data_IF_809587752193
#
_entry.id   IF_809587752193
#
_cell.length_a   1.000
_cell.length_b   1.000
_cell.length_c   1.000
_cell.angle_alpha   90.00
_cell.angle_beta   90.00
_cell.angle_gamma   90.00
#
_symmetry.space_group_name_H-M   'P 1'
#
loop_
_entity.id
_entity.type
_entity.pdbx_description
1 polymer ?
#
# COMPACT_ATOMS: atom_id res chain seq x y z
N UNK A 1 -11.84 11.65 -46.12
CA UNK A 1 -12.65 12.19 -44.92
C UNK A 1 -13.15 13.12 -44.85
N UNK A 2 -13.60 13.44 -43.81
CA UNK A 2 -14.07 14.79 -43.23
C UNK A 2 -13.34 15.12 -42.30
N UNK A 3 -13.12 16.19 -41.78
CA UNK A 3 -12.28 17.11 -41.10
C UNK A 3 -13.13 17.05 -39.71
N UNK A 4 -14.12 16.93 -39.79
CA UNK A 4 -14.85 16.96 -38.15
C UNK A 4 -14.58 15.61 -37.56
N UNK A 5 -14.94 14.20 -38.37
CA UNK A 5 -14.32 13.08 -38.14
C UNK A 5 -12.87 12.95 -37.70
N UNK A 6 -12.22 13.61 -37.86
CA UNK A 6 -10.41 13.67 -37.62
C UNK A 6 -10.42 14.11 -36.35
N UNK A 7 -11.07 15.51 -36.22
CA UNK A 7 -11.58 16.06 -35.07
C UNK A 7 -12.03 15.75 -34.04
N UNK A 8 -13.26 15.08 -34.01
CA UNK A 8 -13.63 14.62 -33.17
C UNK A 8 -12.75 13.36 -32.40
N UNK A 9 -12.10 12.58 -33.14
CA UNK A 9 -11.43 11.26 -32.80
C UNK A 9 -10.27 11.63 -32.02
N UNK A 10 -8.94 12.78 -32.40
CA UNK A 10 -8.28 13.36 -31.65
C UNK A 10 -8.95 13.71 -30.53
N UNK A 11 -10.18 14.28 -30.22
CA UNK A 11 -10.78 14.98 -28.64
C UNK A 11 -10.87 14.00 -27.87
N UNK A 12 -11.73 12.79 -28.46
CA UNK A 12 -11.75 11.67 -27.89
C UNK A 12 -10.46 10.64 -27.21
N UNK A 13 -10.04 10.67 -27.97
CA UNK A 13 -8.32 10.26 -27.83
C UNK A 13 -7.78 11.16 -26.47
N UNK A 14 -7.26 12.37 -27.09
CA UNK A 14 -7.39 12.84 -25.50
C UNK A 14 -7.85 12.80 -24.24
N UNK A 15 -9.24 13.15 -24.07
CA UNK A 15 -10.00 12.79 -23.10
C UNK A 15 -9.81 11.13 -22.31
N UNK A 16 -9.62 10.53 -23.35
CA UNK A 16 -8.94 9.02 -23.23
C UNK A 16 -7.60 9.05 -22.13
N UNK A 17 -6.90 9.73 -23.41
CA UNK A 17 -5.65 9.70 -22.34
C UNK A 17 -5.47 10.78 -20.82
N UNK A 18 -6.07 12.03 -20.96
CA UNK A 18 -6.21 12.27 -19.95
C UNK A 18 -6.77 11.47 -18.80
N UNK A 19 -8.04 11.13 -19.12
CA UNK A 19 -8.63 9.32 -17.86
C UNK A 19 -7.47 8.66 -17.21
N UNK A 20 -6.99 8.20 -18.14
CA UNK A 20 -5.96 6.91 -17.76
C UNK A 20 -4.77 7.74 -17.00
N UNK A 21 -4.32 8.79 -17.04
CA UNK A 21 -3.52 9.39 -16.21
C UNK A 21 -4.20 9.61 -14.50
N UNK A 22 -4.86 10.21 -14.89
CA UNK A 22 -5.50 10.71 -13.23
C UNK A 22 -6.48 10.09 -13.27
N UNK A 23 -6.92 8.80 -13.45
CA UNK A 23 -7.77 8.01 -12.96
C UNK A 23 -7.17 6.56 -12.57
N UNK A 24 -7.14 6.25 -14.09
CA UNK A 24 -6.45 4.57 -14.48
C UNK A 24 -4.86 3.90 -13.99
N UNK A 25 -4.00 5.37 -14.05
CA UNK A 25 -2.60 4.99 -14.07
C UNK A 25 -2.47 4.37 -12.44
N UNK A 26 -3.00 4.97 -11.55
CA UNK A 26 -2.70 3.77 -10.29
C UNK A 26 -3.16 2.93 -10.09
N UNK A 27 -4.74 2.59 -10.55
CA UNK A 27 -5.09 1.27 -10.98
C UNK A 27 -4.80 0.29 -12.30
N UNK A 28 -4.04 0.36 -12.54
CA UNK A 28 -3.14 0.02 -13.73
C UNK A 28 -1.63 -0.72 -12.94
N UNK A 29 -1.04 0.34 -12.55
CA UNK A 29 0.02 0.00 -11.69
C UNK A 29 -0.10 -0.98 -10.52
N UNK A 30 -1.00 -0.81 -9.97
CA UNK A 30 -1.52 -1.94 -8.86
C UNK A 30 -1.52 -3.16 -9.12
N UNK A 31 -2.43 -3.47 -10.00
CA UNK A 31 -2.84 -4.82 -10.62
C UNK A 31 -2.26 -5.31 -11.48
N UNK A 32 -1.17 -4.50 -12.29
CA UNK A 32 0.24 -5.12 -13.18
C UNK A 32 1.53 -5.16 -12.40
N UNK A 33 1.43 -5.13 -11.44
CA UNK A 33 2.81 -4.91 -10.37
C UNK A 33 2.23 -4.42 -8.70
N UNK A 34 1.72 -3.27 -7.97
CA UNK A 34 1.50 -3.04 -6.66
C UNK A 34 1.38 -4.08 -5.99
N UNK A 35 0.08 -4.97 -6.30
CA UNK A 35 -0.68 -5.88 -5.76
C UNK A 35 0.50 -6.88 -5.33
N UNK A 36 1.19 -7.47 -6.45
CA UNK A 36 1.81 -8.35 -6.38
C UNK A 36 3.07 -8.48 -5.38
N UNK A 37 3.63 -6.81 -5.67
CA UNK A 37 4.72 -6.62 -4.72
C UNK A 37 4.73 -6.26 -3.53
N UNK A 38 3.30 -5.21 -2.80
CA UNK A 38 2.63 -5.70 -1.84
C UNK A 38 2.74 -6.85 -0.97
N UNK A 39 2.02 -7.99 -1.52
CA UNK A 39 2.53 -9.44 -1.04
C UNK A 39 3.35 -10.22 -0.73
N UNK A 40 4.25 -9.56 -1.68
CA UNK A 40 5.37 -10.51 -1.38
C UNK A 40 6.28 -9.62 0.07
N UNK A 41 6.23 -8.28 -0.17
CA UNK A 41 6.75 -7.16 1.19
C UNK A 41 6.07 -7.92 2.13
N UNK A 42 5.01 -7.70 2.32
CA UNK A 42 4.51 -8.16 3.82
C UNK A 42 4.88 -9.97 4.00
N UNK A 43 4.81 -11.08 3.45
CA UNK A 43 5.74 -11.84 3.48
C UNK A 43 6.95 -12.13 4.04
N UNK A 44 7.72 -10.70 3.27
CA UNK A 44 9.47 -10.70 3.92
C UNK A 44 8.82 -10.22 5.01
N UNK A 45 7.97 -9.46 5.57
CA UNK A 45 8.16 -8.81 6.63
C UNK A 45 7.43 -9.86 7.70
N UNK A 46 6.38 -10.56 7.39
CA UNK A 46 6.11 -11.27 8.45
C UNK A 46 7.04 -12.66 8.81
N UNK A 47 8.07 -13.03 7.20
CA UNK A 47 9.72 -13.42 8.16
C UNK A 47 10.07 -12.82 9.28
N UNK A 48 10.54 -11.58 9.03
CA UNK A 48 11.08 -10.97 9.94
C UNK A 48 10.42 -10.99 11.39
N UNK A 49 9.21 -10.57 10.96
CA UNK A 49 8.28 -10.56 12.61
C UNK A 49 8.27 -12.06 13.27
N UNK A 50 8.33 -13.16 12.41
CA UNK A 50 8.47 -14.41 13.18
C UNK A 50 10.29 -14.79 13.90
N UNK A 51 10.82 -14.80 12.93
CA UNK A 51 12.44 -14.49 13.14
C UNK A 51 12.61 -13.95 14.21
N UNK A 52 12.44 -12.60 14.55
CA UNK A 52 12.96 -11.69 15.60
C UNK A 52 11.59 -11.58 17.07
N UNK A 53 10.60 -12.48 16.62
CA UNK A 53 9.79 -12.16 17.91
C UNK A 53 9.03 -11.03 17.82
N UNK A 54 9.17 -10.31 16.85
CA UNK A 54 8.34 -9.06 17.05
C UNK A 54 8.71 -8.45 15.51
N UNK A 55 7.53 -7.54 15.57
CA UNK A 55 7.72 -7.05 13.79
C UNK A 55 8.67 -5.75 13.72
N UNK A 56 9.42 -5.54 12.77
CA UNK A 56 10.35 -4.19 12.79
C UNK A 56 10.10 -2.95 12.88
N UNK A 57 10.73 -1.42 13.79
CA UNK A 57 10.08 -0.79 13.73
C UNK A 57 10.70 0.47 12.69
N UNK A 58 11.49 -0.42 11.77
CA UNK A 58 12.05 -0.10 10.74
C UNK A 58 12.56 -0.69 9.40
N UNK A 59 12.32 -0.26 8.33
CA UNK A 59 12.24 -0.93 7.17
C UNK A 59 13.59 -0.34 6.32
N UNK A 60 14.37 -0.72 5.85
CA UNK A 60 15.69 -0.15 4.76
C UNK A 60 15.00 0.68 3.72
N UNK A 61 15.26 1.37 3.65
CA UNK A 61 14.33 2.63 2.43
C UNK A 61 13.42 3.27 2.30
N UNK A 62 12.69 2.96 3.24
CA UNK A 62 10.89 3.64 4.17
C UNK A 62 11.69 4.65 4.99
N UNK A 63 10.57 5.36 4.97
CA UNK A 63 10.78 7.40 5.56
C UNK A 63 9.69 6.77 6.40
N UNK A 64 10.06 7.24 7.96
CA UNK A 64 8.95 7.52 8.98
C UNK A 64 10.35 6.54 10.10
N UNK A 65 9.12 6.75 11.61
CA UNK A 65 10.10 6.09 12.36
C UNK A 65 8.92 5.41 12.71
N UNK A 66 9.77 4.55 14.08
CA UNK A 66 8.62 3.71 15.34
C UNK A 66 7.63 3.13 14.97
N UNK A 67 7.67 2.16 13.39
CA UNK A 67 6.79 1.61 13.30
C UNK A 67 5.75 2.40 12.42
N UNK A 68 5.82 3.37 12.31
CA UNK A 68 5.49 4.32 11.21
C UNK A 68 6.00 4.40 10.12
N UNK A 69 6.15 3.48 9.07
CA UNK A 69 6.73 4.09 7.72
C UNK A 69 6.21 4.49 6.36
N UNK A 70 6.42 5.01 5.50
CA UNK A 70 6.05 4.97 4.16
C UNK A 70 6.90 5.05 2.78
N UNK A 71 6.71 4.34 2.22
CA UNK A 71 7.31 4.36 0.49
C UNK A 71 6.16 4.82 -0.07
N UNK A 72 6.66 5.06 -1.07
CA UNK A 72 5.67 5.89 -1.98
C UNK A 72 3.76 5.95 -1.92
N UNK A 73 3.43 4.87 -2.52
CA UNK A 73 1.79 4.88 -1.82
C UNK A 73 1.80 3.87 -1.05
N UNK A 74 2.71 2.97 -0.14
CA UNK A 74 2.62 1.94 0.53
C UNK A 74 2.59 2.73 1.81
N UNK A 75 2.08 2.41 2.68
CA UNK A 75 2.43 2.54 4.20
C UNK A 75 2.79 1.55 4.84
N UNK A 76 3.64 1.05 5.81
CA UNK A 76 3.34 -0.12 6.67
C UNK A 76 3.64 0.98 8.47
N UNK A 77 2.20 -0.01 9.07
CA UNK A 77 2.07 0.65 10.33
C UNK A 77 2.41 -0.72 11.27
N UNK A 78 2.86 -0.96 12.54
CA UNK A 78 2.92 -2.05 14.03
C UNK A 78 1.76 -1.56 14.59
N UNK A 79 1.59 -2.56 15.05
CA UNK A 79 0.20 -2.65 15.90
C UNK A 79 0.64 -3.07 17.44
N UNK A 80 0.45 -3.06 18.67
CA UNK A 80 0.54 -1.89 19.09
C UNK A 80 1.48 -0.49 18.55
N UNK A 81 1.26 0.79 18.32
CA UNK A 81 1.72 1.62 17.36
C UNK A 81 2.34 2.55 19.25
N UNK A 82 4.17 2.08 18.72
CA UNK A 82 4.91 2.53 19.86
C UNK A 82 4.78 4.00 20.71
N UNK A 83 4.22 4.30 21.76
CA UNK A 83 4.12 5.60 22.17
C UNK A 83 2.73 5.70 22.29
N UNK A 84 1.87 4.43 21.99
CA UNK A 84 0.73 5.05 22.10
C UNK A 84 0.02 4.41 23.22
N UNK A 85 1.09 3.22 24.07
CA UNK A 85 0.36 2.69 25.58
C UNK A 85 1.67 3.02 26.40
N UNK A 86 1.67 2.96 27.44
CA UNK A 86 3.00 3.23 28.37
C UNK A 86 2.96 1.88 28.99
N UNK A 87 3.33 0.96 28.45
CA UNK A 87 4.33 -0.03 28.37
C UNK A 87 4.93 -0.89 28.03
N UNK A 88 6.01 -1.63 28.13
CA UNK A 88 6.77 -2.17 27.46
C UNK A 88 6.21 -3.03 26.08
N UNK A 89 5.26 -3.41 26.11
CA UNK A 89 4.41 -3.99 24.96
C UNK A 89 4.81 -3.06 23.54
N UNK A 90 4.36 -1.93 23.73
CA UNK A 90 4.53 -1.24 23.04
C UNK A 90 5.62 -0.85 22.15
N UNK A 91 6.96 -1.47 22.46
CA UNK A 91 8.23 -1.55 22.13
C UNK A 91 8.53 -2.92 21.29
N UNK A 92 7.80 -3.41 21.42
CA UNK A 92 7.74 -4.76 20.94
C UNK A 92 6.70 -5.28 20.19
N UNK A 93 5.67 -4.97 18.99
CA UNK A 93 4.96 -5.35 17.94
C UNK A 93 4.76 -6.21 17.30
N UNK A 94 3.84 -6.91 17.52
CA UNK A 94 3.12 -8.32 17.52
C UNK A 94 2.75 -8.31 16.13
N UNK A 95 2.19 -7.41 15.25
CA UNK A 95 1.53 -7.34 14.57
C UNK A 95 2.17 -5.99 13.82
N UNK A 96 2.06 -6.23 12.24
CA UNK A 96 2.05 -5.28 11.06
C UNK A 96 1.09 -5.02 10.43
N UNK A 97 0.40 -3.69 9.66
CA UNK A 97 -0.96 -3.82 8.72
C UNK A 97 0.22 -2.86 7.41
N UNK A 98 0.16 -3.14 6.58
CA UNK A 98 1.24 -3.00 4.66
C UNK A 98 -0.23 -2.37 4.15
N UNK A 99 -0.46 -1.11 3.88
CA UNK A 99 -1.31 -0.19 3.27
C UNK A 99 -0.99 0.08 1.71
N UNK A 100 -1.60 -0.17 0.80
CA UNK A 100 -1.40 0.46 -0.44
C UNK A 100 -2.44 1.65 -0.29
N UNK A 101 -1.90 2.82 -0.83
CA UNK A 101 -2.93 4.20 -1.31
C UNK A 101 -3.35 3.94 -2.62
N UNK A 102 -4.98 4.07 -2.95
CA UNK A 102 -5.35 4.11 -4.39
C UNK A 102 -5.59 5.61 -4.71
N UNK A 103 -5.06 5.97 -5.36
CA UNK A 103 -5.24 7.36 -6.19
C UNK A 103 -6.64 8.20 -6.15
N UNK A 104 -7.22 7.02 -6.50
CA UNK A 104 -8.70 7.48 -6.53
C UNK A 104 -9.56 5.82 -6.89
N UNK A 105 -10.46 5.84 -6.01
CA UNK A 105 -10.85 6.99 -4.89
C UNK A 105 -9.90 7.13 -3.54
N UNK A 106 -9.79 8.27 -3.26
CA UNK A 106 -8.65 8.19 -2.16
C UNK A 106 -8.68 7.63 -0.98
N UNK A 107 -10.83 7.34 -0.64
CA UNK A 107 -11.15 6.33 0.38
C UNK A 107 -10.79 4.84 0.71
N UNK A 108 -10.08 4.60 -0.34
CA UNK A 108 -10.01 3.08 -0.63
C UNK A 108 -8.61 2.75 -0.99
N UNK A 109 -8.23 1.96 0.51
CA UNK A 109 -7.13 0.97 0.13
C UNK A 109 -6.94 -0.24 0.04
N UNK A 110 -5.98 -1.10 -0.54
CA UNK A 110 -5.74 -2.57 -0.19
C UNK A 110 -4.79 -2.72 1.21
N UNK A 111 -5.44 -3.56 1.81
CA UNK A 111 -4.36 -3.77 3.34
C UNK A 111 -3.96 -5.41 3.48
N UNK A 112 -3.17 -5.56 3.96
CA UNK A 112 -2.46 -7.15 4.19
C UNK A 112 -1.91 -6.71 5.26
N UNK A 113 -2.36 -7.73 5.94
CA UNK A 113 -1.84 -7.47 7.75
C UNK A 113 -1.17 -9.18 8.00
N UNK A 114 -0.18 -8.73 9.08
CA UNK A 114 0.46 -10.22 9.40
C UNK A 114 1.18 -9.95 10.86
N UNK A 115 1.87 -10.71 11.50
CA UNK A 115 2.71 -10.70 12.71
C UNK A 115 3.08 -11.94 12.86
N UNK A 116 3.32 -11.66 13.96
CA UNK A 116 4.34 -12.99 14.87
C UNK A 116 3.43 -14.23 14.92
N UNK A 117 3.09 -15.57 14.57
CA UNK A 117 2.58 -16.42 14.27
C UNK A 117 1.43 -16.20 14.04
N UNK A 118 1.05 -15.23 13.03
CA UNK A 118 -0.05 -15.10 11.86
C UNK A 118 0.00 -15.37 10.31
N UNK A 119 -1.00 -16.00 9.89
CA UNK A 119 -0.87 -15.83 8.84
C UNK A 119 -1.33 -14.37 7.89
N UNK A 120 -0.22 -14.19 6.74
CA UNK A 120 -0.14 -13.02 6.15
C UNK A 120 -1.68 -13.11 5.68
N UNK A 121 -2.85 -12.20 5.81
CA UNK A 121 -4.13 -12.05 4.98
C UNK A 121 -4.48 -10.58 4.38
N UNK A 122 -5.34 -10.28 3.51
CA UNK A 122 -5.18 -9.44 2.76
C UNK A 122 -6.78 -9.09 2.27
N UNK A 123 -7.14 -7.79 1.97
CA UNK A 123 -8.59 -7.14 1.77
C UNK A 123 -8.46 -5.74 1.18
N UNK A 124 -9.18 -5.44 0.75
CA UNK A 124 -9.94 -4.42 0.61
C UNK A 124 -10.43 -3.72 1.32
N UNK A 125 -9.98 -2.76 2.46
CA UNK A 125 -10.72 -0.95 3.14
C UNK A 125 -10.80 0.21 2.76
N UNK A 126 -12.02 0.42 3.55
CA UNK A 126 -12.19 1.83 3.21
C UNK A 126 -12.94 2.44 3.11
N UNK A 127 -13.96 3.10 3.78
CA UNK A 127 -14.89 3.93 4.64
C UNK A 127 -15.63 2.75 5.00
#
# INVERSE_FOLDING_TARGET
>A
MKMKTVVNTLIISSILLVLYFFIGHGFVEFYFGGKKEILQTAVLINNLCNANGSCPLMLENWEGENGRLRKGRKMYMTTPIPGSENNEKSLKPQSFRLIYMMPFPPDDWFEVQGGVGKKVTSGWAGR
#
